data_IF_477483663664
#
_entry.id   IF_477483663664
#
_cell.length_a   1.000
_cell.length_b   1.000
_cell.length_c   1.000
_cell.angle_alpha   90.00
_cell.angle_beta   90.00
_cell.angle_gamma   90.00
#
_symmetry.space_group_name_H-M   'P 1'
#
loop_
_entity.id
_entity.type
_entity.pdbx_description
1 polymer ?
#
# COMPACT_ATOMS: atom_id res chain seq x y z
N UNK A 1 -1.81 19.44 15.14
CA UNK A 1 -2.92 19.99 15.27
C UNK A 1 -4.17 19.33 16.10
N UNK A 2 -5.41 18.95 16.61
CA UNK A 2 -6.01 18.47 16.86
C UNK A 2 -7.21 18.03 16.17
N UNK A 3 -6.99 16.69 16.55
CA UNK A 3 -8.00 15.67 15.39
C UNK A 3 -9.32 15.15 16.87
N UNK A 4 -10.04 15.23 16.18
CA UNK A 4 -11.37 14.80 17.03
C UNK A 4 -12.05 13.99 15.82
N UNK A 5 -12.82 12.72 16.79
CA UNK A 5 -13.78 11.95 15.87
C UNK A 5 -14.46 10.95 16.82
N UNK A 6 -15.34 10.05 16.12
CA UNK A 6 -16.21 9.17 16.48
C UNK A 6 -15.53 7.72 16.14
N UNK A 7 -15.97 6.94 16.54
CA UNK A 7 -15.39 5.31 16.11
C UNK A 7 -16.73 4.46 16.44
N UNK A 8 -17.45 3.69 15.59
CA UNK A 8 -18.37 2.87 15.20
C UNK A 8 -17.78 2.16 15.23
N UNK A 9 -18.64 1.03 14.81
CA UNK A 9 -18.81 -0.67 14.44
C UNK A 9 -19.39 -0.24 13.29
N UNK A 10 -19.90 -1.05 12.24
CA UNK A 10 -20.48 -1.19 11.35
C UNK A 10 -22.24 -1.62 11.28
N UNK A 11 -22.86 -1.74 12.51
CA UNK A 11 -23.97 -1.32 13.08
C UNK A 11 -24.40 0.02 13.06
N UNK A 12 -22.91 0.89 13.33
CA UNK A 12 -23.61 2.54 13.93
C UNK A 12 -22.83 2.35 15.12
N UNK A 13 -22.92 1.65 16.12
CA UNK A 13 -22.86 1.42 17.40
C UNK A 13 -21.63 1.71 17.79
N UNK A 14 -21.31 3.05 18.73
CA UNK A 14 -20.13 3.39 19.45
C UNK A 14 -19.29 2.68 19.94
N UNK A 15 -17.64 2.22 19.77
CA UNK A 15 -16.80 1.26 20.07
C UNK A 15 -16.06 2.38 21.24
N UNK A 16 -17.04 2.30 22.35
CA UNK A 16 -15.74 2.53 23.67
C UNK A 16 -14.32 1.71 23.73
N UNK A 17 -13.26 2.06 24.61
CA UNK A 17 -12.05 1.80 24.48
C UNK A 17 -11.30 1.55 23.33
N UNK A 18 -11.83 1.51 22.41
CA UNK A 18 -11.12 1.73 20.70
C UNK A 18 -9.75 2.24 20.78
N UNK A 19 -8.56 2.32 20.78
CA UNK A 19 -7.06 2.41 20.74
C UNK A 19 -7.06 3.56 19.21
N UNK A 20 -7.03 4.62 19.52
CA UNK A 20 -6.59 5.85 18.61
C UNK A 20 -4.99 6.06 18.42
N UNK A 21 -3.95 6.05 17.84
CA UNK A 21 -2.82 5.46 18.31
C UNK A 21 -2.12 6.44 16.78
N UNK A 22 -0.83 7.18 16.65
CA UNK A 22 0.00 7.65 15.68
C UNK A 22 0.74 6.43 15.18
N UNK A 23 0.70 6.05 13.92
CA UNK A 23 1.24 4.69 13.70
C UNK A 23 3.13 4.90 13.38
N UNK A 24 3.69 4.05 13.91
CA UNK A 24 5.07 4.09 13.79
C UNK A 24 5.73 5.40 14.89
N UNK A 25 4.80 5.64 15.85
CA UNK A 25 5.51 6.37 16.94
C UNK A 25 6.51 5.50 18.31
N UNK A 26 7.66 6.33 18.40
CA UNK A 26 8.25 5.93 19.39
C UNK A 26 8.61 6.97 20.20
N UNK A 27 8.42 6.84 21.16
CA UNK A 27 7.30 6.65 22.26
C UNK A 27 5.71 6.29 21.44
N UNK A 28 4.92 5.42 21.97
CA UNK A 28 4.00 5.14 21.30
C UNK A 28 2.89 6.21 21.69
N UNK A 29 2.41 7.01 20.98
CA UNK A 29 1.42 7.97 21.09
C UNK A 29 -0.28 7.68 20.73
N UNK A 30 -0.78 7.60 21.59
CA UNK A 30 -1.86 7.29 21.48
C UNK A 30 -3.27 8.01 22.43
N UNK A 31 -4.01 7.93 21.98
CA UNK A 31 -5.51 7.75 23.53
C UNK A 31 -6.68 6.81 23.15
N UNK A 32 -7.52 6.77 23.80
CA UNK A 32 -8.62 5.87 23.89
C UNK A 32 -9.89 6.12 23.88
N UNK A 33 -11.21 5.67 23.71
CA UNK A 33 -12.19 6.93 22.73
C UNK A 33 -12.78 6.50 24.51
N UNK A 34 -13.99 7.13 24.27
CA UNK A 34 -14.69 7.36 25.77
C UNK A 34 -15.78 6.29 25.52
N UNK A 35 -17.09 6.23 26.77
CA UNK A 35 -18.02 5.87 26.68
C UNK A 35 -19.11 5.87 24.91
N UNK A 36 -19.08 6.84 24.42
CA UNK A 36 -19.97 7.14 23.25
C UNK A 36 -18.90 6.96 22.31
N UNK A 37 -17.70 6.38 22.56
CA UNK A 37 -16.71 6.00 20.99
C UNK A 37 -16.25 7.63 20.63
N UNK A 38 -15.97 8.67 21.46
CA UNK A 38 -15.32 9.42 20.68
C UNK A 38 -13.88 9.85 21.09
N UNK A 39 -13.06 10.58 20.78
CA UNK A 39 -11.82 10.19 20.63
C UNK A 39 -11.35 12.26 20.53
N UNK A 40 -9.81 12.61 21.21
CA UNK A 40 -9.30 13.32 20.46
C UNK A 40 -7.76 13.25 20.95
N UNK A 41 -6.87 13.56 19.97
CA UNK A 41 -5.34 13.25 19.50
C UNK A 41 -4.74 14.75 19.12
N UNK A 42 -3.78 14.86 19.14
CA UNK A 42 -2.69 15.36 19.09
C UNK A 42 -1.74 14.81 17.87
N UNK A 43 -1.95 16.03 16.65
CA UNK A 43 -1.36 14.56 15.79
C UNK A 43 -0.23 16.17 14.62
N UNK A 44 0.14 15.33 13.30
CA UNK A 44 0.81 16.72 12.78
C UNK A 44 0.11 15.73 11.00
N UNK A 45 0.00 16.50 10.08
CA UNK A 45 -0.41 16.66 8.75
C UNK A 45 0.77 15.74 8.53
N UNK A 46 0.01 14.48 7.50
CA UNK A 46 1.08 13.61 7.18
C UNK A 46 1.15 12.11 7.99
N UNK A 47 0.91 12.36 9.27
CA UNK A 47 0.89 11.16 10.27
C UNK A 47 -0.61 10.70 9.96
N UNK A 48 -0.13 8.77 9.81
CA UNK A 48 -1.18 8.02 9.96
C UNK A 48 -2.06 7.65 11.03
N UNK A 49 -2.96 7.90 11.52
CA UNK A 49 -3.95 7.08 12.88
C UNK A 49 -4.08 5.95 12.72
N UNK A 50 -3.79 4.98 13.27
CA UNK A 50 -4.35 3.91 13.42
C UNK A 50 -5.03 3.64 14.51
N UNK A 51 -6.33 2.77 14.35
CA UNK A 51 -7.50 2.60 15.35
C UNK A 51 -7.87 1.12 15.02
N UNK A 52 -7.93 0.82 16.45
CA UNK A 52 -7.71 -0.71 17.03
C UNK A 52 -8.63 -0.58 17.94
N UNK A 53 -9.05 -1.87 18.83
CA UNK A 53 -9.58 -2.35 19.79
C UNK A 53 -10.10 -4.60 19.59
N UNK A 54 -10.47 -4.23 20.98
CA UNK A 54 -10.22 -5.77 21.44
C UNK A 54 -11.29 -6.42 20.66
N UNK A 55 -10.49 -7.52 19.49
CA UNK A 55 -11.26 -8.74 18.97
C UNK A 55 -11.11 -8.27 17.25
N UNK A 56 -10.25 -6.99 17.17
CA UNK A 56 -9.95 -6.43 15.84
C UNK A 56 -8.75 -6.66 15.31
N UNK A 57 -8.62 -8.12 14.55
CA UNK A 57 -7.02 -8.66 13.99
C UNK A 57 -6.70 -7.83 12.89
N UNK A 58 -6.66 -6.83 12.65
CA UNK A 58 -6.65 -5.73 11.72
C UNK A 58 -7.12 -4.29 11.75
N UNK A 59 -5.75 -3.22 12.15
CA UNK A 59 -6.61 -2.38 12.23
C UNK A 59 -6.53 -0.97 10.99
N UNK A 60 -7.77 0.10 11.46
CA UNK A 60 -7.69 0.68 10.31
C UNK A 60 -6.97 2.17 10.50
N UNK A 61 -6.56 2.50 9.13
CA UNK A 61 -6.03 2.99 9.15
C UNK A 61 -6.12 4.95 8.04
N UNK A 62 -6.11 6.19 8.82
CA UNK A 62 -6.62 7.23 8.57
C UNK A 62 -5.02 7.96 8.16
N UNK A 63 -4.97 8.40 7.17
CA UNK A 63 -3.96 9.98 6.77
C UNK A 63 -4.44 11.52 7.08
N UNK A 64 -4.07 11.30 8.30
CA UNK A 64 -3.94 13.43 8.75
C UNK A 64 -4.21 14.20 7.63
N UNK A 65 -4.58 15.04 7.05
CA UNK A 65 -4.48 15.89 5.76
C UNK A 65 -4.95 17.23 6.65
N UNK A 66 -4.36 18.35 5.77
CA UNK A 66 -4.15 19.67 6.24
C UNK A 66 -5.11 20.03 6.80
N UNK A 67 -6.56 20.35 6.28
CA UNK A 67 -7.47 20.46 6.60
C UNK A 67 -8.27 19.73 7.96
N UNK A 68 -7.77 18.25 8.01
CA UNK A 68 -9.12 17.17 8.64
C UNK A 68 -8.85 17.96 10.30
N UNK A 69 -10.30 18.21 11.19
CA UNK A 69 -10.26 18.50 12.35
C UNK A 69 -11.38 17.32 12.80
N UNK A 70 -11.97 16.79 12.05
CA UNK A 70 -12.33 15.39 12.64
C UNK A 70 -12.33 14.67 11.33
N UNK A 71 -12.35 13.08 12.12
CA UNK A 71 -12.16 12.06 11.43
C UNK A 71 -13.05 10.52 12.13
N UNK A 72 -13.82 10.35 11.60
CA UNK A 72 -15.25 9.71 12.37
C UNK A 72 -14.68 8.53 11.41
N UNK A 73 -14.80 7.49 11.70
CA UNK A 73 -14.07 5.97 11.68
C UNK A 73 -14.89 5.01 12.14
N UNK A 74 -15.94 4.29 10.71
CA UNK A 74 -16.32 2.88 11.16
C UNK A 74 -15.81 1.88 10.95
N UNK A 75 -15.31 0.72 11.88
CA UNK A 75 -14.62 -0.50 12.08
C UNK A 75 -15.15 -1.48 11.48
N UNK A 76 -14.80 -2.10 10.33
CA UNK A 76 -15.33 -3.65 9.68
C UNK A 76 -15.62 -4.70 11.00
N UNK A 77 -16.56 -5.10 10.98
CA UNK A 77 -16.99 -6.65 11.88
C UNK A 77 -15.72 -7.26 11.08
N UNK A 78 -15.34 -8.20 11.76
CA UNK A 78 -14.23 -8.94 11.27
C UNK A 78 -15.17 -10.41 11.00
N UNK A 79 -16.15 -10.63 10.91
CA UNK A 79 -16.81 -12.22 10.36
C UNK A 79 -17.16 -12.29 9.15
N UNK A 80 -15.81 -11.57 8.82
CA UNK A 80 -15.56 -12.59 7.05
C UNK A 80 -14.61 -13.22 6.87
N UNK A 81 -15.14 -14.48 7.94
CA UNK A 81 -14.68 -15.84 6.96
C UNK A 81 -14.18 -15.90 5.89
N UNK A 82 -13.43 -16.53 4.49
CA UNK A 82 -13.85 -16.07 3.27
C UNK A 82 -13.81 -14.78 2.27
N UNK A 83 -12.12 -14.23 2.24
CA UNK A 83 -12.23 -14.30 1.06
C UNK A 83 -10.91 -14.41 0.77
N UNK A 84 -10.56 -15.84 0.18
CA UNK A 84 -9.19 -16.21 -0.63
C UNK A 84 -8.96 -15.52 -1.75
N UNK A 85 -8.95 -13.72 -1.49
CA UNK A 85 -8.56 -13.06 -3.16
C UNK A 85 -6.62 -12.95 -2.67
N UNK A 86 -6.04 -13.62 -3.32
CA UNK A 86 -4.77 -13.92 -3.85
C UNK A 86 -4.43 -12.31 -4.19
N UNK A 87 -3.90 -11.86 -3.12
CA UNK A 87 -3.20 -10.25 -3.17
C UNK A 87 -3.09 -9.95 -4.93
N UNK A 88 -3.68 -9.21 -5.11
CA UNK A 88 -3.88 -8.92 -6.37
C UNK A 88 -3.77 -7.37 -6.53
N UNK A 89 -3.13 -6.77 -5.54
CA UNK A 89 -3.03 -5.26 -5.45
C UNK A 89 -2.90 -4.33 -6.86
N UNK A 90 -3.67 -3.99 -7.41
CA UNK A 90 -3.76 -3.52 -8.46
C UNK A 90 -3.16 -2.36 -8.41
N UNK A 91 -1.98 -1.92 -9.22
CA UNK A 91 -0.80 -1.31 -9.04
C UNK A 91 -1.74 0.47 -9.38
N UNK A 92 -1.53 1.33 -8.09
CA UNK A 92 -1.99 2.36 -7.73
C UNK A 92 -1.74 3.55 -8.48
N UNK A 93 -0.11 3.05 -9.12
CA UNK A 93 0.52 3.93 -9.96
C UNK A 93 0.58 3.02 -11.91
N UNK A 94 -0.05 2.83 -12.45
CA UNK A 94 -0.05 2.29 -13.70
C UNK A 94 1.18 3.30 -14.62
N UNK A 95 1.66 4.30 -14.16
CA UNK A 95 2.68 4.90 -15.09
C UNK A 95 3.47 4.37 -14.93
N UNK A 96 4.02 4.04 -13.85
CA UNK A 96 5.29 3.05 -13.71
C UNK A 96 5.50 1.95 -14.30
N UNK A 97 4.30 1.14 -14.05
CA UNK A 97 3.97 -0.25 -15.08
C UNK A 97 4.22 -0.52 -16.14
N UNK A 98 3.23 0.49 -16.98
CA UNK A 98 3.50 1.19 -18.44
C UNK A 98 5.07 1.25 -19.15
N UNK A 99 5.85 1.93 -18.00
CA UNK A 99 6.96 2.64 -18.01
C UNK A 99 8.06 1.22 -18.25
N UNK A 100 7.50 0.32 -17.22
CA UNK A 100 8.63 -0.68 -17.64
C UNK A 100 8.19 -1.37 -18.45
N UNK A 101 7.22 -2.05 -18.87
CA UNK A 101 6.99 -2.75 -20.34
C UNK A 101 7.43 -2.09 -21.18
N UNK A 102 7.80 -0.53 -21.26
CA UNK A 102 8.27 0.06 -22.32
C UNK A 102 9.73 -0.56 -22.65
N UNK A 103 10.17 0.05 -21.32
CA UNK A 103 11.99 -0.66 -21.15
C UNK A 103 12.19 -1.77 -21.48
N UNK A 104 11.82 -2.70 -20.71
CA UNK A 104 11.48 -4.36 -21.43
C UNK A 104 11.80 -4.60 -22.22
N UNK A 105 10.49 -3.67 -23.27
CA UNK A 105 10.37 -4.16 -25.06
C UNK A 105 12.22 -3.62 -25.27
N UNK A 106 12.34 -2.59 -24.60
CA UNK A 106 14.01 -2.05 -25.65
C UNK A 106 15.00 -2.96 -25.12
N UNK A 107 14.98 -3.57 -24.23
CA UNK A 107 15.93 -4.14 -23.78
C UNK A 107 15.99 -5.55 -24.35
N UNK A 108 14.79 -6.17 -24.69
CA UNK A 108 14.74 -7.41 -25.47
C UNK A 108 14.65 -7.59 -26.84
N UNK A 109 14.28 -5.86 -27.43
CA UNK A 109 15.34 -5.37 -28.68
C UNK A 109 16.77 -5.85 -28.78
N UNK A 110 17.14 -4.95 -28.21
CA UNK A 110 18.63 -4.56 -28.12
C UNK A 110 19.73 -5.79 -28.63
N UNK A 111 19.01 -6.84 -27.48
CA UNK A 111 19.76 -8.39 -27.13
C UNK A 111 19.24 -8.75 -28.24
N UNK A 112 18.05 -9.09 -28.60
CA UNK A 112 17.37 -10.22 -30.31
C UNK A 112 18.57 -9.54 -31.05
N UNK A 113 19.45 -8.10 -31.21
CA UNK A 113 19.39 -7.30 -32.30
C UNK A 113 21.15 -7.69 -31.93
N UNK A 114 22.02 -8.12 -30.76
CA UNK A 114 23.10 -8.24 -30.32
C UNK A 114 23.01 -10.08 -31.03
N UNK A 115 22.53 -10.65 -30.38
CA UNK A 115 22.44 -12.07 -30.70
C UNK A 115 22.34 -12.56 -32.35
N UNK A 116 21.76 -11.54 -32.61
CA UNK A 116 21.83 -11.98 -34.75
C UNK A 116 23.30 -11.18 -35.42
N UNK A 117 23.82 -10.56 -34.42
CA UNK A 117 25.04 -10.14 -35.32
C UNK A 117 26.11 -11.03 -34.62
N UNK A 118 26.33 -11.83 -33.65
CA UNK A 118 26.73 -13.04 -33.54
C UNK A 118 26.98 -14.22 -34.19
N UNK A 119 25.58 -14.41 -34.43
CA UNK A 119 25.33 -15.19 -35.58
C UNK A 119 26.21 -15.30 -36.61
N UNK A 120 25.54 -14.17 -37.03
CA UNK A 120 26.18 -13.74 -38.59
C UNK A 120 27.97 -13.85 -39.13
N UNK A 121 28.21 -13.26 -37.42
CA UNK A 121 29.70 -13.40 -37.23
C UNK A 121 30.42 -14.78 -37.52
N UNK A 122 29.96 -15.73 -36.80
CA UNK A 122 30.27 -16.82 -36.34
C UNK A 122 30.38 -17.66 -37.53
N UNK A 123 28.44 -17.40 -38.64
CA UNK A 123 28.73 -18.21 -40.04
C UNK A 123 29.67 -17.64 -41.07
N UNK A 124 29.90 -16.09 -40.95
CA UNK A 124 31.11 -15.74 -41.86
C UNK A 124 32.62 -16.10 -41.51
N UNK A 125 32.94 -16.58 -40.12
CA UNK A 125 33.92 -17.02 -39.64
C UNK A 125 34.15 -18.36 -40.04
N UNK A 126 33.12 -18.93 -40.11
CA UNK A 126 33.10 -20.41 -40.10
C UNK A 126 33.36 -20.74 -41.86
N UNK A 127 33.02 -19.42 -43.32
CA UNK A 127 32.76 -19.42 -44.31
C UNK A 127 34.27 -19.35 -44.69
N UNK A 128 34.90 -18.34 -44.36
CA UNK A 128 36.38 -18.35 -43.86
C UNK A 128 37.25 -19.14 -43.68
N UNK A 129 37.02 -19.86 -43.29
CA UNK A 129 38.13 -21.38 -42.94
C UNK A 129 37.87 -22.23 -43.75
N UNK A 130 36.51 -22.35 -44.82
CA UNK A 130 36.76 -23.57 -45.67
C UNK A 130 37.10 -23.09 -47.28
N UNK A 131 37.59 -21.71 -47.43
CA UNK A 131 38.35 -21.58 -48.69
C UNK A 131 39.73 -20.94 -48.80
N UNK A 132 40.43 -22.14 -47.76
CA UNK A 132 42.04 -22.18 -47.92
C UNK A 132 42.25 -23.61 -48.15
#
# INVERSE_FOLDING_TARGET
MLIKGKVTDYNGEPIHLASVSIKGSNPLIGVSTDFDGNYAINVNVGQTLEFSYVGNQQPTERLVRLYDSIIDVTMANQLNLDEIVINGKKPTNYFGWILGLIVAGFIIKSISDISKEEKKEKEQAKVKKVTI
#
